data_IF_682986429610
#
_entry.id   IF_682986429610
#
_cell.length_a   1.000
_cell.length_b   1.000
_cell.length_c   1.000
_cell.angle_alpha   90.00
_cell.angle_beta   90.00
_cell.angle_gamma   90.00
#
_symmetry.space_group_name_H-M   'P 1'
#
loop_
_entity.id
_entity.type
_entity.pdbx_description
1 polymer ?
#
# COMPACT_ATOMS: atom_id res chain seq x y z
N UNK A 1 10.15 -6.60 -4.40
CA UNK A 1 9.52 -7.25 -3.43
C UNK A 1 8.56 -8.16 -3.24
N UNK A 2 9.19 -8.83 -2.00
CA UNK A 2 8.69 -10.13 -1.51
C UNK A 2 7.53 -9.44 -0.02
N UNK A 3 6.63 -10.54 -0.61
CA UNK A 3 5.22 -9.65 0.45
C UNK A 3 4.99 -11.22 1.30
N UNK A 4 4.87 -11.54 2.49
CA UNK A 4 4.97 -12.67 3.24
C UNK A 4 3.16 -12.32 4.43
N UNK A 5 2.21 -13.06 4.11
CA UNK A 5 0.85 -12.72 4.43
C UNK A 5 0.26 -13.72 5.04
N UNK A 6 0.10 -13.45 6.15
CA UNK A 6 -0.87 -14.61 7.50
C UNK A 6 -1.80 -13.97 7.55
N UNK A 7 -3.06 -14.90 7.64
CA UNK A 7 -4.51 -14.10 7.58
C UNK A 7 -5.26 -15.04 8.68
N UNK A 8 -5.90 -14.31 9.21
CA UNK A 8 -7.03 -14.96 10.27
C UNK A 8 -8.49 -13.92 9.95
N UNK A 9 -9.33 -15.40 9.90
CA UNK A 9 -10.70 -14.76 9.40
C UNK A 9 -10.75 -13.84 7.77
N UNK A 10 -10.17 -13.99 7.19
CA UNK A 10 -10.10 -13.06 5.88
C UNK A 10 -9.08 -11.84 6.00
N UNK A 11 -8.60 -11.99 7.20
CA UNK A 11 -7.89 -10.16 7.60
C UNK A 11 -6.63 -10.91 7.22
N UNK A 12 -6.01 -9.61 7.74
CA UNK A 12 -4.44 -9.48 7.40
C UNK A 12 -4.26 -9.57 9.06
N UNK A 13 -3.29 -10.79 9.53
CA UNK A 13 -3.22 -10.82 10.85
C UNK A 13 -1.83 -10.45 11.05
N UNK A 14 -0.52 -10.53 10.03
CA UNK A 14 0.69 -10.47 9.84
C UNK A 14 0.92 -10.18 9.00
N UNK A 15 2.30 -9.69 8.27
CA UNK A 15 2.62 -8.81 7.20
C UNK A 15 4.01 -8.56 7.50
N UNK A 16 4.99 -9.53 6.70
CA UNK A 16 6.75 -9.63 6.54
C UNK A 16 6.88 -8.79 4.78
N UNK A 17 7.73 -7.98 4.82
CA UNK A 17 8.45 -7.50 3.74
C UNK A 17 9.63 -7.67 3.64
N UNK A 18 10.00 -8.52 2.86
CA UNK A 18 11.68 -8.28 1.95
C UNK A 18 11.61 -7.50 0.81
N UNK A 19 11.52 -5.88 1.11
CA UNK A 19 11.90 -4.70 -0.20
C UNK A 19 13.44 -4.23 -0.15
N UNK A 20 13.34 -4.82 -1.61
CA UNK A 20 14.32 -4.41 -2.28
C UNK A 20 13.97 -3.12 -3.87
N UNK A 21 13.82 -2.06 -2.97
CA UNK A 21 13.24 -0.49 -3.17
C UNK A 21 13.94 0.62 -3.61
N UNK A 22 13.43 1.74 -4.08
CA UNK A 22 14.08 3.08 -4.13
C UNK A 22 13.11 3.71 -2.74
N UNK A 23 13.85 4.78 -2.09
CA UNK A 23 13.42 5.64 -0.58
C UNK A 23 11.74 5.45 -0.73
N UNK A 24 11.47 5.82 -2.01
CA UNK A 24 9.84 6.51 -1.94
C UNK A 24 9.00 4.97 -1.36
N UNK A 25 9.85 3.73 -2.48
CA UNK A 25 9.17 2.50 -2.11
C UNK A 25 8.90 1.72 -0.72
N UNK A 26 10.58 2.26 -0.26
CA UNK A 26 10.33 1.98 1.39
C UNK A 26 9.48 3.02 2.21
N UNK A 27 9.51 3.93 1.96
CA UNK A 27 8.08 5.19 2.81
C UNK A 27 6.86 4.40 2.99
N UNK A 28 7.06 4.27 1.35
CA UNK A 28 5.07 3.51 1.30
C UNK A 28 5.03 2.23 2.07
N UNK A 29 5.97 1.70 2.06
CA UNK A 29 5.87 0.18 2.17
C UNK A 29 5.78 0.11 4.10
N UNK A 30 6.29 1.07 4.45
CA UNK A 30 6.25 1.31 6.41
C UNK A 30 5.04 1.87 6.69
N UNK A 31 4.60 2.65 5.82
CA UNK A 31 3.34 3.34 6.23
C UNK A 31 2.06 1.80 6.21
N UNK A 32 2.30 1.41 5.10
CA UNK A 32 1.28 0.53 4.89
C UNK A 32 1.22 -0.55 5.86
N UNK A 33 2.39 -1.41 5.85
CA UNK A 33 2.67 -2.43 7.10
C UNK A 33 1.82 -1.80 8.72
N UNK A 34 2.30 -0.81 9.03
CA UNK A 34 1.91 -0.59 10.32
C UNK A 34 0.12 -0.30 10.34
N UNK A 35 -0.52 -0.25 9.01
CA UNK A 35 -1.39 -0.08 9.22
C UNK A 35 -2.56 -1.61 8.57
N UNK A 36 -1.61 -2.53 8.05
CA UNK A 36 -2.01 -3.45 7.38
C UNK A 36 -3.46 -4.24 8.06
N UNK A 37 -2.62 -4.92 9.28
CA UNK A 37 -3.43 -5.75 10.39
C UNK A 37 -4.86 -5.39 10.49
N UNK A 38 -5.73 -6.29 9.99
CA UNK A 38 -6.94 -5.94 10.56
C UNK A 38 -7.85 -6.02 8.90
N UNK A 39 -7.35 -5.62 8.07
CA UNK A 39 -7.81 -5.37 6.62
C UNK A 39 -7.87 -6.90 6.06
N UNK A 40 -8.73 -6.44 4.99
CA UNK A 40 -9.27 -7.51 4.20
C UNK A 40 -8.67 -7.27 2.39
N UNK A 41 -9.27 -8.44 1.49
CA UNK A 41 -8.57 -7.81 0.38
C UNK A 41 -9.27 -6.59 -0.24
N UNK A 42 -10.69 -6.50 0.11
CA UNK A 42 -11.40 -5.30 -0.27
C UNK A 42 -10.94 -3.98 0.35
N UNK A 43 -10.23 -4.00 1.49
CA UNK A 43 -9.89 -3.10 1.99
C UNK A 43 -8.57 -2.37 1.50
N UNK A 44 -8.13 -3.64 1.00
CA UNK A 44 -6.79 -3.39 0.23
C UNK A 44 -6.57 -2.61 -0.62
N UNK A 45 -7.53 -3.20 -1.44
CA UNK A 45 -8.45 -2.64 -2.86
C UNK A 45 -8.38 -1.17 -2.47
N UNK A 46 -9.71 -1.04 -1.74
CA UNK A 46 -9.87 0.43 -1.48
C UNK A 46 -8.72 1.49 -1.31
N UNK A 47 -7.64 1.32 -0.41
CA UNK A 47 -6.65 1.94 0.16
C UNK A 47 -5.37 2.29 -1.40
N UNK A 48 -5.79 0.88 -2.47
CA UNK A 48 -4.95 0.95 -3.77
C UNK A 48 -5.65 2.26 -4.77
N UNK A 49 -7.34 2.14 -4.77
CA UNK A 49 -7.64 3.33 -5.45
C UNK A 49 -7.38 4.35 -5.13
N UNK A 50 -7.41 4.74 -3.60
CA UNK A 50 -7.78 6.20 -2.81
C UNK A 50 -6.24 6.66 -3.25
N UNK A 51 -5.13 5.85 -2.94
CA UNK A 51 -3.82 6.27 -3.37
C UNK A 51 -3.74 6.66 -4.95
N UNK A 52 -4.04 6.18 -5.41
CA UNK A 52 -3.81 6.09 -7.05
C UNK A 52 -4.79 7.57 -7.58
N UNK A 53 -5.70 7.57 -6.86
CA UNK A 53 -6.40 8.62 -7.26
C UNK A 53 -6.14 10.19 -6.50
N UNK A 54 -5.31 10.16 -5.49
CA UNK A 54 -4.54 11.04 -4.51
C UNK A 54 -3.36 11.45 -5.91
N UNK A 55 -2.47 9.91 -6.22
CA UNK A 55 -1.84 10.64 -7.09
C UNK A 55 -1.56 11.29 -8.35
N UNK A 56 -2.71 10.59 -9.09
CA UNK A 56 -3.34 11.16 -10.17
C UNK A 56 -3.94 12.68 -10.20
N UNK A 57 -4.56 12.97 -9.25
CA UNK A 57 -5.58 14.23 -8.86
C UNK A 57 -5.13 14.95 -8.33
N UNK A 58 -4.15 14.75 -6.82
CA UNK A 58 -3.68 15.50 -5.83
C UNK A 58 -5.42 15.49 -4.80
N UNK A 59 -6.38 14.74 -4.81
CA UNK A 59 -7.69 14.50 -4.18
C UNK A 59 -7.52 13.88 -2.81
N UNK A 60 -6.79 14.00 -1.94
CA UNK A 60 -6.47 12.86 -0.84
C UNK A 60 -7.58 12.71 -0.16
N UNK A 61 -8.01 11.74 -0.62
CA UNK A 61 -9.37 10.86 0.63
C UNK A 61 -8.80 9.56 1.16
N UNK A 62 -7.82 9.41 1.50
CA UNK A 62 -7.72 8.40 2.24
C UNK A 62 -8.23 7.94 4.07
N UNK A 63 -8.25 6.98 4.30
CA UNK A 63 -8.60 6.90 6.13
C UNK A 63 -7.23 7.57 6.81
N UNK A 64 -7.58 8.56 7.86
CA UNK A 64 -6.59 8.47 8.73
C UNK A 64 -5.76 7.53 9.34
N UNK A 65 -5.86 6.41 9.45
CA UNK A 65 -4.81 5.23 9.28
C UNK A 65 -3.69 5.47 8.49
N UNK A 66 -3.74 6.12 6.70
CA UNK A 66 -2.68 6.19 5.82
C UNK A 66 -2.75 7.84 5.55
N UNK A 67 -3.14 8.42 6.71
CA UNK A 67 -2.89 9.99 6.57
C UNK A 67 -1.80 10.19 5.41
N UNK A 68 -0.36 9.72 6.46
CA UNK A 68 1.44 9.80 5.99
C UNK A 68 1.45 9.89 5.00
N UNK A 69 0.49 9.33 3.85
CA UNK A 69 0.54 9.15 2.07
C UNK A 69 0.44 10.37 1.54
N UNK A 70 0.05 11.60 2.51
CA UNK A 70 -0.21 13.01 1.76
C UNK A 70 1.48 13.51 1.50
N UNK A 71 2.15 12.63 2.61
CA UNK A 71 3.52 13.44 1.99
C UNK A 71 4.19 13.07 0.77
N UNK A 72 3.68 12.28 0.04
CA UNK A 72 4.28 11.90 -1.54
C UNK A 72 3.70 13.11 -2.13
N UNK A 73 3.14 13.92 -1.69
CA UNK A 73 2.82 15.11 -2.13
C UNK A 73 3.69 15.21 -3.57
N UNK A 74 4.63 15.63 -3.35
CA UNK A 74 5.63 15.93 -4.53
C UNK A 74 6.40 14.97 -5.42
N UNK A 75 5.85 13.81 -5.16
CA UNK A 75 6.15 12.61 -5.80
C UNK A 75 5.13 12.46 -6.92
N UNK A 76 3.61 13.50 -6.45
CA UNK A 76 2.24 13.20 -7.80
C UNK A 76 3.31 13.90 -9.70
N UNK A 77 4.14 14.04 -9.31
CA UNK A 77 4.21 15.47 -10.37
C UNK A 77 5.41 14.28 -11.37
N UNK A 78 6.12 13.32 -10.96
CA UNK A 78 6.72 12.27 -11.08
C UNK A 78 5.67 10.65 -11.26
N UNK A 79 5.46 10.75 -12.74
CA UNK A 79 4.57 9.67 -12.67
C UNK A 79 5.42 7.92 -12.41
N UNK A 80 6.78 8.15 -13.05
CA UNK A 80 7.26 6.71 -12.54
C UNK A 80 7.84 6.52 -11.37
N UNK A 81 7.36 7.14 -10.46
CA UNK A 81 7.49 6.84 -8.74
C UNK A 81 6.34 6.29 -8.40
N UNK A 82 5.23 6.74 -8.99
CA UNK A 82 4.45 6.15 -8.46
C UNK A 82 4.26 4.42 -8.52
N UNK A 83 4.65 3.81 -9.19
CA UNK A 83 5.00 2.49 -9.28
C UNK A 83 5.07 1.87 -8.11
N UNK A 84 6.51 2.90 -7.41
CA UNK A 84 7.11 2.48 -6.69
C UNK A 84 6.50 2.24 -5.27
N UNK A 85 6.15 3.61 -5.30
CA UNK A 85 5.06 3.90 -4.26
C UNK A 85 3.91 2.84 -4.13
N UNK A 86 3.05 2.24 -5.06
CA UNK A 86 2.06 1.51 -5.24
C UNK A 86 2.61 -0.45 -5.16
N UNK A 87 4.26 -0.30 -5.08
CA UNK A 87 4.93 -1.74 -5.11
C UNK A 87 4.25 -2.51 -4.14
N UNK A 88 4.31 -2.06 -2.55
CA UNK A 88 3.71 -2.97 -1.60
C UNK A 88 2.46 -2.86 -1.23
N UNK A 89 1.18 -2.24 -2.00
CA UNK A 89 -0.05 -2.58 -2.17
C UNK A 89 -0.73 -3.69 -3.60
N UNK A 90 0.35 -3.09 -4.08
CA UNK A 90 0.15 -4.27 -5.38
C UNK A 90 0.48 -5.71 -5.15
N UNK A 91 1.62 -5.93 -4.49
CA UNK A 91 2.22 -7.00 -4.37
C UNK A 91 1.61 -8.08 -2.87
N UNK A 92 1.07 -7.11 -1.83
CA UNK A 92 -0.02 -7.60 -1.06
C UNK A 92 -1.36 -7.94 -2.11
N UNK A 93 -2.33 -7.36 -3.08
CA UNK A 93 -2.97 -7.92 -2.95
C UNK A 93 -2.69 -9.00 -3.96
N UNK A 94 -1.85 -9.20 -4.53
CA UNK A 94 -1.15 -10.53 -5.12
C UNK A 94 -1.49 -11.35 -4.03
N UNK A 95 -0.36 -11.27 -3.20
CA UNK A 95 -0.74 -12.06 -1.61
C UNK A 95 -2.11 -12.55 -1.88
N UNK A 96 -2.68 -11.47 -0.72
CA UNK A 96 -4.08 -11.95 -0.83
C UNK A 96 -5.16 -12.60 -1.83
N UNK A 97 -4.63 -12.40 -2.91
CA UNK A 97 -5.58 -12.98 -4.45
C UNK A 97 -5.16 -14.32 -4.23
N UNK A 98 -3.94 -14.94 -4.13
CA UNK A 98 -3.58 -16.61 -4.37
C UNK A 98 -3.50 -17.46 -3.02
N UNK A 99 -3.55 -16.73 -1.87
CA UNK A 99 -4.28 -17.53 -0.52
C UNK A 99 -5.03 -17.85 -0.51
N UNK A 100 -6.51 -17.23 -1.37
CA UNK A 100 -7.64 -17.60 -1.25
C UNK A 100 -7.92 -18.92 -2.40
#
# INVERSE_FOLDING_TARGET
MTVDINLKDDKINDIGLDIRSCSLGKASASIFVKNAKGLNLDDVKKVKKDLMNFLKTGDFKMESAFDKYKYFEPARLVPYRHDSIMLVIDATIEGLETTK
#
